data_IF_106231872791
#
_entry.id   IF_106231872791
#
_cell.length_a   1.000
_cell.length_b   1.000
_cell.length_c   1.000
_cell.angle_alpha   90.00
_cell.angle_beta   90.00
_cell.angle_gamma   90.00
#
_symmetry.space_group_name_H-M   'P 1'
#
loop_
_entity.id
_entity.type
_entity.pdbx_description
1 polymer ?
#
# COMPACT_ATOMS: atom_id res chain seq x y z
N UNK A 1 -0.38 5.45 9.11
CA UNK A 1 0.47 6.32 8.84
C UNK A 1 -0.68 7.13 9.67
N UNK A 2 0.02 8.37 10.49
CA UNK A 2 -0.80 9.34 11.13
C UNK A 2 -0.90 10.89 10.71
N UNK A 3 -1.82 11.81 10.76
CA UNK A 3 -2.00 12.43 10.07
C UNK A 3 -0.70 13.50 9.79
N UNK A 4 0.03 13.97 10.49
CA UNK A 4 1.41 14.22 10.25
C UNK A 4 2.42 13.76 9.07
N UNK A 5 2.05 12.24 9.07
CA UNK A 5 2.95 11.62 7.82
C UNK A 5 2.14 11.67 6.56
N UNK A 6 0.73 11.61 6.59
CA UNK A 6 -0.05 12.35 5.68
C UNK A 6 0.46 13.61 4.81
N UNK A 7 0.00 14.88 5.78
CA UNK A 7 0.73 15.52 5.32
C UNK A 7 2.00 15.69 4.63
N UNK A 8 3.50 15.13 5.69
CA UNK A 8 4.66 15.38 4.97
C UNK A 8 5.11 14.66 3.59
N UNK A 9 4.24 13.54 3.56
CA UNK A 9 4.10 12.97 2.45
C UNK A 9 3.38 13.37 1.35
N UNK A 10 2.50 14.65 1.47
CA UNK A 10 1.52 14.97 0.29
C UNK A 10 2.79 16.31 -0.17
N UNK A 11 3.60 16.72 0.89
CA UNK A 11 4.57 17.80 0.43
C UNK A 11 5.13 17.33 -0.39
N UNK A 12 5.76 16.38 0.27
CA UNK A 12 7.19 15.09 -0.68
C UNK A 12 6.70 14.95 -2.18
N UNK A 13 5.53 14.66 -2.48
CA UNK A 13 5.29 14.46 -3.54
C UNK A 13 4.66 15.50 -4.90
N UNK A 14 4.78 16.36 -4.12
CA UNK A 14 4.23 17.56 -4.46
C UNK A 14 4.84 18.95 -4.09
N UNK A 15 6.66 18.99 -4.44
CA UNK A 15 6.91 20.06 -4.79
C UNK A 15 6.71 21.24 -4.80
N UNK A 16 6.55 22.32 -4.23
CA UNK A 16 6.24 23.71 -4.62
C UNK A 16 4.66 23.72 -4.66
N UNK A 17 3.95 22.58 -4.20
CA UNK A 17 1.94 23.19 -3.81
C UNK A 17 1.82 23.64 -2.63
N UNK A 18 1.31 24.88 -2.91
CA UNK A 18 0.52 25.92 -2.26
C UNK A 18 -0.37 25.10 -1.01
N UNK A 19 -0.75 25.72 0.07
CA UNK A 19 -1.65 25.60 1.36
C UNK A 19 -2.73 25.28 0.69
N UNK A 20 -3.24 25.88 -0.65
CA UNK A 20 -5.32 25.41 -0.93
C UNK A 20 -4.88 24.24 -1.89
N UNK A 21 -3.67 24.22 -2.81
CA UNK A 21 -3.68 23.09 -3.54
C UNK A 21 -2.80 21.41 -2.60
N UNK A 22 -2.48 21.53 -1.78
CA UNK A 22 -2.14 20.55 -0.36
C UNK A 22 -3.76 20.55 0.06
N UNK A 23 -4.60 21.36 0.16
CA UNK A 23 -5.84 21.27 0.91
C UNK A 23 -6.79 20.42 -0.20
N UNK A 24 -6.89 20.77 -1.04
CA UNK A 24 -7.52 20.06 -2.51
C UNK A 24 -7.30 18.65 -2.55
N UNK A 25 -5.27 18.67 -2.76
CA UNK A 25 -5.33 16.58 -3.01
C UNK A 25 -5.20 16.41 -2.03
N UNK A 26 -5.73 16.47 -1.05
CA UNK A 26 -5.75 16.16 0.81
C UNK A 26 -7.33 15.55 0.94
N UNK A 27 -7.66 16.27 0.36
CA UNK A 27 -9.27 16.50 0.33
C UNK A 27 -10.03 17.06 2.04
N UNK A 28 -9.44 17.65 2.33
CA UNK A 28 -9.32 18.80 3.55
C UNK A 28 -9.54 19.89 3.48
N UNK A 29 -10.28 20.41 4.48
CA UNK A 29 -9.98 21.99 4.82
C UNK A 29 -8.82 23.29 4.71
N UNK A 30 -8.94 24.05 4.18
CA UNK A 30 -7.42 25.19 4.27
C UNK A 30 -7.32 25.40 5.91
N UNK A 31 -8.24 25.08 6.66
CA UNK A 31 -8.07 25.28 7.81
C UNK A 31 -6.85 24.30 9.01
N UNK A 32 -7.46 23.16 8.29
CA UNK A 32 -6.58 21.81 8.93
C UNK A 32 -5.63 21.68 8.55
N UNK A 33 -5.13 22.22 7.03
CA UNK A 33 -4.10 22.14 6.24
C UNK A 33 -3.21 23.09 7.14
N UNK A 34 -3.59 23.96 7.50
CA UNK A 34 -2.43 25.45 7.97
C UNK A 34 -2.44 24.75 9.55
N UNK A 35 -3.03 24.10 10.21
CA UNK A 35 -2.89 23.50 11.54
C UNK A 35 -1.80 22.28 11.38
N UNK A 36 -2.07 21.19 10.38
CA UNK A 36 -1.15 20.41 9.89
C UNK A 36 0.21 20.98 9.87
N UNK A 37 0.12 21.63 8.93
CA UNK A 37 1.52 22.34 8.51
C UNK A 37 2.32 23.30 9.56
N UNK A 38 1.60 23.85 10.51
CA UNK A 38 2.06 24.64 11.77
C UNK A 38 2.49 23.49 12.65
N UNK A 39 1.87 22.15 12.87
CA UNK A 39 2.74 21.19 13.74
C UNK A 39 3.68 20.10 13.43
N UNK A 40 3.70 20.27 11.62
CA UNK A 40 4.99 19.92 10.79
C UNK A 40 6.47 20.46 11.25
N UNK A 41 6.06 22.25 11.20
CA UNK A 41 6.91 23.01 11.41
C UNK A 41 7.50 22.86 12.69
N UNK A 42 6.45 22.87 13.93
CA UNK A 42 6.61 22.73 15.21
C UNK A 42 7.77 21.41 15.85
N UNK A 43 6.98 20.57 15.16
CA UNK A 43 8.36 19.09 15.17
C UNK A 43 9.56 18.82 14.50
N UNK A 44 9.88 20.38 13.38
CA UNK A 44 10.96 20.24 12.55
C UNK A 44 10.79 19.38 11.46
N UNK A 45 9.65 18.80 11.20
CA UNK A 45 9.37 17.96 10.19
C UNK A 45 9.52 18.71 8.71
N UNK A 46 8.98 19.63 8.48
CA UNK A 46 8.98 20.96 7.66
C UNK A 46 9.47 21.83 7.91
N UNK A 47 9.83 22.78 6.58
CA UNK A 47 10.74 24.20 6.14
C UNK A 47 10.11 24.52 5.67
N UNK A 48 9.77 26.01 5.60
CA UNK A 48 9.46 27.05 4.18
C UNK A 48 10.47 26.73 3.34
N UNK A 49 9.69 26.18 2.03
CA UNK A 49 10.56 26.11 0.76
C UNK A 49 11.25 27.64 0.48
N UNK A 50 12.50 27.36 0.13
CA UNK A 50 13.78 28.26 -0.39
C UNK A 50 13.25 29.09 -1.37
N UNK A 51 12.47 28.06 -2.26
CA UNK A 51 12.69 28.44 -3.63
C UNK A 51 11.13 29.51 -4.28
N UNK A 52 10.00 29.06 -3.34
CA UNK A 52 8.88 29.72 -3.87
C UNK A 52 8.45 30.46 -2.29
N UNK A 53 7.86 31.82 -2.34
CA UNK A 53 7.00 32.15 -0.77
C UNK A 53 5.73 30.99 -1.01
N UNK A 54 5.87 30.17 0.72
CA UNK A 54 4.39 29.73 0.54
C UNK A 54 4.25 28.58 0.28
N UNK A 55 5.20 27.58 -0.28
CA UNK A 55 5.38 26.14 -0.33
C UNK A 55 6.13 25.81 0.73
N UNK A 56 6.50 24.14 0.96
CA UNK A 56 7.14 23.84 2.03
C UNK A 56 7.87 22.41 1.46
N UNK A 57 8.96 22.64 2.20
CA UNK A 57 10.03 21.61 1.78
C UNK A 57 10.21 20.78 3.49
N UNK A 58 10.33 19.13 2.77
CA UNK A 58 10.55 18.57 3.98
C UNK A 58 12.09 18.54 4.57
N UNK A 59 12.42 18.07 5.71
CA UNK A 59 13.93 18.05 6.11
C UNK A 59 14.35 17.38 6.37
N UNK A 60 15.05 16.78 6.73
CA UNK A 60 16.05 15.43 7.26
C UNK A 60 15.51 14.92 8.13
N UNK A 61 15.03 15.61 8.92
CA UNK A 61 14.10 14.88 9.97
C UNK A 61 12.49 14.52 9.07
N UNK A 62 11.77 15.15 8.70
CA UNK A 62 10.67 14.92 8.04
C UNK A 62 11.04 13.61 7.20
N UNK A 63 12.28 13.57 6.40
CA UNK A 63 12.83 12.65 5.50
C UNK A 63 12.64 10.75 6.36
N UNK A 64 13.78 11.38 7.74
CA UNK A 64 13.58 9.99 8.76
C UNK A 64 12.21 9.55 9.05
N UNK A 65 11.01 10.67 9.54
CA UNK A 65 9.80 10.56 9.96
C UNK A 65 9.06 9.60 8.74
N UNK A 66 9.02 9.72 7.67
CA UNK A 66 8.38 9.68 6.42
C UNK A 66 9.14 7.88 6.93
N UNK A 67 10.24 7.68 6.61
CA UNK A 67 10.64 6.13 6.32
C UNK A 67 10.37 4.85 6.93
N UNK A 68 10.02 5.53 8.37
CA UNK A 68 9.40 4.82 9.35
C UNK A 68 7.87 4.49 8.63
N UNK A 69 6.90 4.86 7.81
CA UNK A 69 6.08 4.51 6.85
C UNK A 69 6.11 3.98 5.95
N UNK A 70 7.66 3.75 5.78
CA UNK A 70 7.85 2.84 4.18
C UNK A 70 7.18 1.25 4.31
N UNK A 71 6.84 1.16 3.42
CA UNK A 71 6.49 -0.96 2.72
C UNK A 71 7.55 -1.01 2.03
N UNK A 72 8.60 -2.30 2.84
CA UNK A 72 9.64 -2.68 1.89
C UNK A 72 8.93 -3.66 1.05
N UNK A 73 7.65 -4.15 1.46
CA UNK A 73 7.06 -5.28 0.87
C UNK A 73 5.69 -5.69 1.44
N UNK A 74 4.90 -6.92 0.71
CA UNK A 74 3.81 -7.35 0.96
C UNK A 74 3.86 -8.73 1.04
N UNK A 75 2.83 -9.52 1.52
CA UNK A 75 2.92 -10.72 1.76
C UNK A 75 1.03 -11.00 1.53
N UNK A 76 0.96 -11.56 0.47
CA UNK A 76 -0.70 -11.71 0.14
C UNK A 76 -0.99 -13.16 0.57
N UNK A 77 -2.12 -13.44 1.77
CA UNK A 77 -2.10 -15.00 1.42
C UNK A 77 -3.18 -15.50 1.50
N UNK A 78 -2.84 -16.45 0.03
CA UNK A 78 -3.92 -17.26 -0.64
C UNK A 78 -4.00 -18.28 -0.73
N UNK A 79 -3.23 -19.41 0.41
CA UNK A 79 -3.21 -20.67 0.65
C UNK A 79 -4.84 -21.33 0.91
N UNK A 80 -5.46 -20.84 1.52
CA UNK A 80 -6.88 -21.62 2.27
C UNK A 80 -7.73 -21.89 0.70
N UNK A 81 -8.65 -22.95 0.81
CA UNK A 81 -9.43 -23.72 0.04
C UNK A 81 -10.72 -22.86 -0.65
N UNK A 82 -10.89 -21.84 0.54
CA UNK A 82 -12.06 -20.54 0.35
C UNK A 82 -13.43 -21.76 0.44
N UNK A 83 -13.81 -22.35 1.31
CA UNK A 83 -14.78 -23.31 1.49
C UNK A 83 -16.49 -22.81 1.66
N UNK A 84 -16.22 -21.39 1.90
CA UNK A 84 -17.32 -20.44 1.88
C UNK A 84 -18.29 -20.30 0.53
N UNK A 85 -17.25 -20.35 -0.01
CA UNK A 85 -17.58 -20.15 -1.79
C UNK A 85 -17.53 -21.47 -2.97
N UNK A 86 -18.06 -22.82 -2.26
CA UNK A 86 -18.34 -23.68 -2.68
C UNK A 86 -19.64 -23.71 -3.32
N UNK A 87 -19.69 -23.48 -4.90
CA UNK A 87 -19.10 -25.06 -5.82
C UNK A 87 -17.78 -24.39 -6.22
N UNK A 88 -17.81 -22.87 -6.37
CA UNK A 88 -16.63 -21.56 -6.72
C UNK A 88 -15.23 -22.54 -6.97
N UNK A 89 -15.27 -22.68 -5.67
CA UNK A 89 -13.94 -23.02 -5.42
C UNK A 89 -13.07 -23.97 -5.26
N UNK A 90 -13.57 -25.07 -6.05
CA UNK A 90 -13.75 -26.15 -6.33
C UNK A 90 -12.90 -26.46 -7.55
N UNK A 91 -12.88 -25.82 -8.19
CA UNK A 91 -11.83 -25.47 -9.32
C UNK A 91 -10.82 -24.33 -9.70
N UNK A 92 -11.59 -23.26 -8.90
CA UNK A 92 -10.57 -21.84 -8.89
C UNK A 92 -10.11 -21.81 -7.50
N UNK A 93 -9.08 -21.59 -6.97
CA UNK A 93 -9.22 -20.78 -6.18
C UNK A 93 -9.50 -19.21 -5.65
N UNK A 94 -9.84 -18.89 -4.37
CA UNK A 94 -10.80 -18.21 -4.19
C UNK A 94 -10.14 -16.45 -4.41
N UNK A 95 -8.47 -16.45 -4.47
CA UNK A 95 -7.82 -15.13 -4.96
C UNK A 95 -8.14 -15.09 -6.46
N UNK A 96 -8.15 -16.39 -6.88
CA UNK A 96 -8.38 -15.83 -8.79
C UNK A 96 -10.04 -15.97 -9.15
N UNK A 97 -10.72 -16.14 -8.08
CA UNK A 97 -12.25 -15.23 -8.91
C UNK A 97 -12.08 -14.21 -9.34
N UNK A 98 -12.87 -13.97 -10.22
CA UNK A 98 -13.93 -12.77 -11.41
C UNK A 98 -14.47 -11.87 -10.19
N UNK A 99 -13.89 -11.02 -10.00
CA UNK A 99 -15.15 -9.82 -9.33
C UNK A 99 -15.16 -8.68 -10.41
N UNK A 100 -16.37 -7.81 -11.02
CA UNK A 100 -16.63 -6.89 -11.80
C UNK A 100 -15.38 -6.98 -13.09
N UNK A 101 -15.16 -8.22 -13.92
CA UNK A 101 -13.86 -8.36 -14.54
C UNK A 101 -12.66 -8.59 -14.38
N UNK A 102 -12.32 -8.59 -13.09
CA UNK A 102 -11.08 -8.51 -12.73
C UNK A 102 -10.89 -9.59 -11.32
N UNK A 103 -9.60 -10.41 -11.64
CA UNK A 103 -9.45 -11.31 -10.63
C UNK A 103 -9.18 -10.67 -9.44
N UNK A 104 -9.45 -11.43 -8.37
CA UNK A 104 -9.34 -10.56 -6.66
C UNK A 104 -7.97 -9.97 -6.45
N UNK A 105 -6.83 -11.16 -6.77
CA UNK A 105 -5.74 -10.92 -6.49
C UNK A 105 -4.43 -9.76 -7.22
N UNK A 106 -4.88 -9.98 -8.60
CA UNK A 106 -4.54 -8.76 -9.65
C UNK A 106 -4.92 -7.48 -9.43
N UNK A 107 -6.13 -7.17 -8.72
CA UNK A 107 -6.27 -6.13 -8.39
C UNK A 107 -5.48 -5.53 -6.77
N UNK A 108 -5.42 -6.69 -5.92
CA UNK A 108 -4.58 -6.47 -4.80
C UNK A 108 -3.47 -5.80 -5.55
N UNK A 109 -2.82 -7.37 -6.21
CA UNK A 109 -1.59 -6.43 -6.80
C UNK A 109 -1.56 -5.35 -7.48
N UNK A 110 -1.95 -4.63 -8.58
CA UNK A 110 -1.96 -3.76 -9.04
C UNK A 110 -2.23 -2.50 -8.00
N UNK A 111 -2.84 -2.61 -7.13
CA UNK A 111 -3.16 -1.67 -5.90
C UNK A 111 -1.60 -1.19 -4.82
N UNK A 112 -1.02 -2.69 -4.47
CA UNK A 112 -0.20 -2.34 -4.03
C UNK A 112 1.24 -1.93 -5.21
N UNK A 113 1.38 -2.19 -6.40
CA UNK A 113 2.28 -1.66 -7.50
C UNK A 113 1.84 -0.14 -7.58
N UNK A 114 0.64 0.73 -7.54
CA UNK A 114 0.33 1.76 -7.05
C UNK A 114 0.96 2.69 -6.24
N UNK A 115 0.90 1.76 -5.00
CA UNK A 115 1.75 3.21 -3.91
C UNK A 115 2.74 2.61 -3.81
N UNK A 116 3.60 2.12 -4.59
CA UNK A 116 5.11 1.98 -4.93
C UNK A 116 5.70 0.32 -4.04
N UNK A 117 4.63 -0.04 -3.48
CA UNK A 117 5.26 -1.45 -3.34
C UNK A 117 5.61 -2.53 -3.97
N UNK A 118 6.55 -3.14 -4.38
CA UNK A 118 7.10 -3.64 -5.41
C UNK A 118 7.48 -5.24 -5.03
N UNK A 119 8.32 -5.27 -4.01
CA UNK A 119 8.32 -6.64 -3.66
C UNK A 119 7.38 -7.36 -3.07
N UNK A 120 6.48 -8.49 -3.50
CA UNK A 120 5.26 -8.53 -3.25
C UNK A 120 5.15 -10.24 -3.26
N UNK A 121 5.16 -11.04 -2.17
CA UNK A 121 5.02 -12.32 -2.18
C UNK A 121 3.76 -12.76 -1.75
N UNK A 122 3.27 -14.08 -2.47
CA UNK A 122 1.64 -14.36 -2.28
C UNK A 122 2.01 -15.82 -1.55
N UNK A 123 1.49 -16.31 -0.62
CA UNK A 123 1.31 -17.48 0.03
C UNK A 123 0.34 -18.25 -0.56
N UNK A 124 0.91 -19.37 -1.27
CA UNK A 124 -0.24 -20.26 -2.12
C UNK A 124 -0.40 -21.67 -1.22
N UNK A 125 -1.42 -21.90 -1.51
CA UNK A 125 -1.45 -23.61 -1.20
C UNK A 125 -2.34 -24.94 -1.82
N UNK A 126 -3.68 -24.64 -1.61
CA UNK A 126 -4.63 -24.84 -2.44
C UNK A 126 -4.70 -24.70 -4.11
N UNK A 127 -4.24 -25.67 -5.24
CA UNK A 127 -4.51 -25.43 -6.61
C UNK A 127 -3.07 -24.39 -6.71
N UNK A 128 -2.32 -24.08 -6.00
CA UNK A 128 -1.29 -23.45 -6.48
C UNK A 128 -0.45 -23.00 -7.80
N UNK A 129 -0.31 -24.09 -8.73
CA UNK A 129 -0.55 -23.77 -9.95
C UNK A 129 -1.09 -22.91 -10.75
N UNK A 130 -2.22 -22.42 -10.40
CA UNK A 130 -2.73 -21.36 -10.96
C UNK A 130 -2.69 -20.21 -10.65
N UNK A 131 -2.08 -19.73 -9.91
CA UNK A 131 -0.97 -19.00 -9.03
C UNK A 131 0.03 -18.61 -10.43
N UNK A 132 0.56 -19.25 -10.83
CA UNK A 132 1.71 -19.50 -11.67
C UNK A 132 2.40 -18.33 -12.41
N UNK A 133 1.59 -17.75 -13.28
CA UNK A 133 1.12 -17.00 -14.37
C UNK A 133 1.63 -16.02 -13.48
N UNK A 134 0.98 -15.36 -12.37
CA UNK A 134 1.09 -14.16 -11.63
C UNK A 134 3.28 -13.60 -11.42
N UNK A 135 4.03 -14.66 -11.48
CA UNK A 135 5.37 -14.28 -11.20
C UNK A 135 5.62 -13.49 -12.74
N UNK A 136 5.24 -14.11 -13.92
CA UNK A 136 5.40 -13.63 -15.36
C UNK A 136 4.93 -12.09 -15.65
N UNK A 137 3.56 -12.19 -14.98
CA UNK A 137 2.36 -11.24 -15.27
C UNK A 137 2.96 -9.66 -14.63
N UNK A 138 3.44 -10.32 -13.15
CA UNK A 138 3.56 -9.00 -11.67
C UNK A 138 4.88 -9.00 -11.18
N UNK A 139 5.82 -9.66 -11.38
CA UNK A 139 7.18 -9.84 -10.73
C UNK A 139 7.23 -10.58 -9.48
N UNK A 140 5.86 -10.89 -9.22
CA UNK A 140 5.81 -11.10 -7.51
C UNK A 140 6.09 -12.91 -7.37
N UNK A 141 6.53 -13.01 -6.34
CA UNK A 141 7.18 -14.60 -5.53
C UNK A 141 5.76 -15.32 -5.14
N UNK A 142 6.07 -16.54 -5.12
CA UNK A 142 5.57 -17.55 -4.89
C UNK A 142 5.97 -18.24 -3.70
N UNK A 143 5.13 -18.18 -2.50
CA UNK A 143 5.38 -19.27 -1.67
C UNK A 143 4.15 -20.48 -0.78
N UNK A 144 5.08 -21.24 -1.43
CA UNK A 144 3.91 -22.81 -1.06
C UNK A 144 3.93 -23.04 0.45
N UNK A 145 2.63 -23.09 0.88
CA UNK A 145 2.45 -23.27 2.40
C UNK A 145 1.70 -25.23 1.71
N UNK A 146 2.39 -26.42 2.36
CA UNK A 146 1.93 -27.52 2.03
C UNK A 146 0.91 -28.03 3.23
N UNK A 147 1.12 -26.90 4.51
CA UNK A 147 -0.46 -27.56 5.12
C UNK A 147 -1.35 -26.27 5.06
N UNK A 148 -1.65 -25.90 4.18
CA UNK A 148 -2.49 -25.18 4.36
C UNK A 148 -3.91 -25.95 4.34
N UNK A 149 -4.24 -27.21 4.15
CA UNK A 149 -5.40 -27.88 4.68
C UNK A 149 -5.59 -28.04 6.43
N UNK A 150 -4.45 -27.80 7.24
CA UNK A 150 -4.50 -28.72 8.56
C UNK A 150 -4.40 -27.73 9.20
N UNK A 151 -3.72 -26.46 9.16
CA UNK A 151 -3.44 -25.67 9.96
C UNK A 151 -3.77 -23.83 9.11
N UNK A 152 -3.98 -22.92 10.21
CA UNK A 152 -4.75 -21.91 10.14
C UNK A 152 -3.37 -20.94 9.29
N UNK A 153 -3.85 -19.79 8.81
CA UNK A 153 -3.02 -18.97 7.73
C UNK A 153 -1.95 -18.08 8.77
N UNK A 154 -2.22 -18.00 9.93
CA UNK A 154 -1.04 -17.71 10.83
C UNK A 154 0.36 -18.84 11.00
N UNK A 155 0.12 -19.99 10.83
CA UNK A 155 0.67 -20.78 10.96
C UNK A 155 2.00 -20.79 9.80
N UNK A 156 1.55 -20.29 8.47
CA UNK A 156 2.05 -19.64 7.09
C UNK A 156 3.66 -19.17 7.08
N UNK A 157 3.25 -18.42 8.10
CA UNK A 157 4.67 -17.75 8.09
C UNK A 157 5.93 -18.00 9.01
#
# INVERSE_FOLDING_TARGET
MNRLGLICRCVAENPHASQRDLAQKMNLSLGTVNTLIKECMKEHLLAQGKSIAGTYELTGKGEAFLEQFKVDGALIIAAGFGSRFVPLTFEMPKGLLEVFGERMIERQIKQLHEVGVKDITIAVGYLKEKFEYLIDKYDVKLLYNPEYSSKNTLTTI
#
